data_IF_318089264413
#
_entry.id   IF_318089264413
#
_cell.length_a   1.000
_cell.length_b   1.000
_cell.length_c   1.000
_cell.angle_alpha   90.00
_cell.angle_beta   90.00
_cell.angle_gamma   90.00
#
_symmetry.space_group_name_H-M   'P 1'
#
loop_
_entity.id
_entity.type
_entity.pdbx_description
1 polymer ?
#
# COMPACT_ATOMS: atom_id res chain seq x y z
N UNK A 1 -16.20 -0.55 -23.49
CA UNK A 1 -14.84 0.23 -23.14
C UNK A 1 -15.44 1.28 -22.00
N UNK A 2 -16.09 2.34 -22.43
CA UNK A 2 -16.23 3.44 -21.43
C UNK A 2 -17.01 2.50 -20.02
N UNK A 3 -17.83 1.81 -20.37
CA UNK A 3 -18.38 1.43 -18.87
C UNK A 3 -17.16 0.54 -17.82
N UNK A 4 -16.46 0.39 -18.31
CA UNK A 4 -15.43 -0.24 -17.29
C UNK A 4 -14.79 1.32 -17.20
N UNK A 5 -13.94 2.06 -18.10
CA UNK A 5 -13.21 3.12 -17.72
C UNK A 5 -13.98 4.38 -16.30
N UNK A 6 -15.12 4.35 -16.66
CA UNK A 6 -15.79 5.39 -16.09
C UNK A 6 -16.31 5.20 -14.44
N UNK A 7 -16.21 3.90 -14.13
CA UNK A 7 -16.21 3.49 -12.26
C UNK A 7 -14.35 3.49 -12.26
N UNK A 8 -13.81 3.31 -13.22
CA UNK A 8 -11.99 3.14 -12.84
C UNK A 8 -11.80 4.61 -12.40
N UNK A 9 -12.13 5.85 -13.75
CA UNK A 9 -12.16 7.03 -13.08
C UNK A 9 -12.45 7.75 -11.82
N UNK A 10 -13.79 7.40 -11.37
CA UNK A 10 -14.58 7.50 -10.18
C UNK A 10 -13.64 7.49 -9.00
N UNK A 11 -13.88 5.64 -8.82
CA UNK A 11 -12.97 5.23 -7.75
C UNK A 11 -11.15 6.03 -7.75
N UNK A 12 -10.66 6.14 -8.71
CA UNK A 12 -9.34 6.67 -8.48
C UNK A 12 -9.38 8.15 -8.68
N UNK A 13 -10.42 8.81 -8.80
CA UNK A 13 -10.32 10.09 -7.97
C UNK A 13 -11.17 10.67 -6.61
N UNK A 14 -11.95 9.28 -6.55
CA UNK A 14 -12.29 9.36 -4.93
C UNK A 14 -10.84 9.24 -4.24
N UNK A 15 -9.95 8.10 -4.22
CA UNK A 15 -8.74 7.68 -3.89
C UNK A 15 -8.03 9.49 -3.71
N UNK A 16 -7.63 10.05 -4.74
CA UNK A 16 -6.70 11.02 -5.27
C UNK A 16 -7.47 12.80 -4.20
N UNK A 17 -9.10 12.75 -4.61
CA UNK A 17 -9.59 13.31 -3.67
C UNK A 17 -8.92 13.43 -1.93
N UNK A 18 -9.49 11.75 -1.48
CA UNK A 18 -8.73 11.57 -0.18
C UNK A 18 -7.69 11.84 0.74
N UNK A 19 -6.37 11.26 -0.50
CA UNK A 19 -4.94 12.13 -0.24
C UNK A 19 -5.38 13.57 -0.19
N UNK A 20 -5.49 14.56 -0.72
CA UNK A 20 -6.10 15.72 -0.63
C UNK A 20 -6.65 16.12 0.10
N UNK A 21 -7.18 15.59 0.94
CA UNK A 21 -8.61 16.21 2.38
C UNK A 21 -7.04 15.32 3.70
N UNK A 22 -5.97 14.28 3.66
CA UNK A 22 -5.80 14.00 4.15
C UNK A 22 -4.20 14.92 4.62
N UNK A 23 -3.96 15.58 3.36
CA UNK A 23 -2.91 15.98 3.27
C UNK A 23 -3.30 17.83 3.93
N UNK A 24 -4.58 18.12 3.54
CA UNK A 24 -5.04 19.30 4.03
C UNK A 24 -4.89 19.09 5.52
N UNK A 25 -5.55 17.82 5.99
CA UNK A 25 -5.02 18.03 7.53
C UNK A 25 -4.03 17.76 8.33
N UNK A 26 -2.96 17.41 7.63
CA UNK A 26 -1.41 17.46 7.67
C UNK A 26 -0.68 18.95 8.21
N UNK A 27 -1.06 19.59 6.92
CA UNK A 27 -0.78 20.79 6.71
C UNK A 27 -0.44 22.16 7.82
N UNK A 28 -1.03 21.86 8.41
CA UNK A 28 -1.62 22.92 10.01
C UNK A 28 -1.02 22.77 10.93
N UNK A 29 -0.12 20.71 11.25
CA UNK A 29 0.57 20.54 11.75
C UNK A 29 2.76 21.19 11.96
N UNK A 30 2.74 21.79 11.06
CA UNK A 30 3.97 22.18 10.46
C UNK A 30 4.53 21.36 9.01
N UNK A 31 6.32 21.81 9.18
CA UNK A 31 7.20 21.62 8.02
C UNK A 31 7.17 19.97 8.70
N UNK A 32 7.41 20.20 9.81
CA UNK A 32 8.08 18.88 10.31
C UNK A 32 7.84 17.84 10.40
N UNK A 33 6.32 17.83 11.48
CA UNK A 33 5.51 16.81 10.92
C UNK A 33 5.01 16.62 9.42
N UNK A 34 4.91 17.32 9.02
CA UNK A 34 4.81 17.00 7.15
C UNK A 34 5.84 16.45 6.26
N UNK A 35 7.07 16.39 7.43
CA UNK A 35 8.32 15.82 6.98
C UNK A 35 8.47 14.33 7.41
N UNK A 36 7.99 14.13 8.07
CA UNK A 36 7.53 12.46 8.50
C UNK A 36 6.28 11.94 7.90
N UNK A 37 5.73 12.66 7.79
CA UNK A 37 4.13 12.39 6.59
C UNK A 37 4.66 11.63 5.53
N UNK A 38 5.45 12.78 5.06
CA UNK A 38 6.25 12.38 3.68
C UNK A 38 6.89 11.14 3.49
N UNK A 39 8.00 11.11 4.26
CA UNK A 39 8.57 10.24 4.79
C UNK A 39 8.16 8.44 4.76
N UNK A 40 7.09 8.48 5.03
CA UNK A 40 6.25 7.47 5.62
C UNK A 40 5.36 6.88 4.43
N UNK A 41 5.02 8.24 3.70
CA UNK A 41 4.38 7.89 2.72
C UNK A 41 4.54 7.60 1.47
N UNK A 42 6.63 7.77 1.25
CA UNK A 42 7.37 7.11 0.57
C UNK A 42 7.38 5.68 0.66
N UNK A 43 7.86 5.56 1.90
CA UNK A 43 7.79 4.09 2.25
C UNK A 43 6.68 2.81 2.14
N UNK A 44 5.35 3.53 2.23
CA UNK A 44 3.93 2.85 1.77
C UNK A 44 3.88 2.16 0.39
N UNK A 45 4.57 3.50 -0.88
CA UNK A 45 4.61 3.78 -1.79
C UNK A 45 5.22 2.02 -2.04
N UNK A 46 6.52 2.12 -1.63
CA UNK A 46 7.11 1.10 -2.32
C UNK A 46 6.91 -0.06 -1.90
N UNK A 47 5.82 -0.32 -0.55
CA UNK A 47 5.37 -1.66 -0.13
C UNK A 47 4.05 -2.25 -1.26
N UNK A 48 3.61 -0.72 -1.64
CA UNK A 48 2.05 -0.67 -2.42
C UNK A 48 2.71 -0.99 -3.72
N UNK A 49 3.63 -0.82 -4.15
CA UNK A 49 3.89 -1.52 -5.38
C UNK A 49 4.13 -2.89 -5.78
N UNK A 50 4.77 -3.40 -4.49
CA UNK A 50 4.94 -5.04 -4.71
C UNK A 50 3.28 -5.43 -4.64
N UNK A 51 2.61 -4.76 -4.02
CA UNK A 51 1.56 -5.79 -3.66
C UNK A 51 0.52 -5.42 -5.16
N UNK A 52 0.51 -4.51 -5.50
CA UNK A 52 -0.04 -3.86 -7.16
C UNK A 52 0.11 -4.79 -8.15
N UNK A 53 1.91 -5.20 -7.81
CA UNK A 53 2.52 -6.30 -8.76
C UNK A 53 2.08 -7.38 -8.73
N UNK A 54 1.80 -8.08 -7.70
CA UNK A 54 0.87 -9.44 -7.77
C UNK A 54 -0.57 -9.57 -8.20
N UNK A 55 -0.86 -8.02 -7.81
CA UNK A 55 -2.24 -8.06 -8.64
C UNK A 55 -2.16 -8.17 -9.97
N UNK A 56 -1.50 -7.49 -10.66
CA UNK A 56 -1.50 -7.02 -12.22
C UNK A 56 -0.96 -8.73 -12.90
N UNK A 57 0.03 -9.56 -11.55
CA UNK A 57 0.02 -10.43 -12.29
C UNK A 57 -1.17 -11.49 -12.02
N UNK A 58 -1.73 -11.87 -11.21
CA UNK A 58 -2.80 -12.59 -11.33
C UNK A 58 -4.33 -12.09 -12.37
N UNK A 59 -4.47 -11.40 -12.00
CA UNK A 59 -5.60 -10.67 -13.44
C UNK A 59 -5.46 -10.98 -14.70
N UNK A 60 -4.33 -11.46 -15.56
CA UNK A 60 -4.28 -11.92 -16.81
C UNK A 60 -4.55 -13.42 -16.74
N UNK A 61 -3.60 -14.07 -15.41
CA UNK A 61 -3.93 -14.77 -15.18
C UNK A 61 -4.93 -15.79 -15.29
N UNK A 62 -5.99 -15.34 -14.15
CA UNK A 62 -6.98 -15.23 -14.22
C UNK A 62 -8.32 -15.08 -15.31
N UNK A 63 -8.37 -14.18 -16.30
CA UNK A 63 -8.60 -13.72 -17.69
C UNK A 63 -8.65 -14.91 -18.36
N UNK A 64 -6.98 -15.50 -19.03
CA UNK A 64 -7.22 -16.37 -19.89
C UNK A 64 -7.15 -17.65 -19.12
N UNK A 65 -7.35 -18.08 -18.16
CA UNK A 65 -8.33 -19.48 -17.45
C UNK A 65 -9.47 -19.39 -18.12
N UNK A 66 -10.41 -18.09 -17.27
CA UNK A 66 -11.62 -17.62 -17.43
C UNK A 66 -12.35 -17.86 -19.14
N UNK A 67 -11.14 -17.31 -20.16
CA UNK A 67 -11.57 -17.48 -21.51
C UNK A 67 -11.82 -18.79 -21.97
N UNK A 68 -10.86 -19.50 -21.40
CA UNK A 68 -10.29 -21.41 -21.91
C UNK A 68 -11.08 -21.84 -20.87
N UNK A 69 -12.43 -21.56 -20.36
CA UNK A 69 -13.44 -22.30 -19.12
C UNK A 69 -12.74 -23.27 -18.29
N UNK A 70 -11.61 -22.67 -17.85
CA UNK A 70 -10.67 -23.85 -16.81
C UNK A 70 -11.03 -23.28 -15.55
N UNK A 71 -11.77 -23.56 -14.96
CA UNK A 71 -12.42 -22.75 -13.27
C UNK A 71 -11.40 -23.41 -12.26
N UNK A 72 -11.10 -24.41 -12.16
CA UNK A 72 -10.08 -25.57 -11.34
C UNK A 72 -8.88 -24.49 -11.41
N UNK A 73 -8.42 -24.10 -12.35
CA UNK A 73 -6.91 -23.19 -12.15
C UNK A 73 -7.29 -21.89 -12.10
N UNK A 74 -8.20 -21.11 -12.16
CA UNK A 74 -8.54 -19.85 -11.52
C UNK A 74 -8.19 -19.89 -10.18
N UNK A 75 -9.26 -21.21 -9.64
CA UNK A 75 -9.56 -21.29 -7.93
C UNK A 75 -7.75 -21.19 -7.47
N UNK A 76 -7.33 -21.73 -7.92
CA UNK A 76 -5.73 -22.39 -7.21
C UNK A 76 -5.05 -21.06 -8.14
N UNK A 77 -4.68 -20.33 -9.12
CA UNK A 77 -3.74 -18.98 -9.42
C UNK A 77 -4.59 -17.78 -7.97
N UNK A 78 -5.81 -17.85 -7.70
CA UNK A 78 -5.85 -16.93 -6.61
C UNK A 78 -5.70 -16.91 -5.57
N UNK A 79 -5.88 -18.67 -4.92
CA UNK A 79 -5.04 -18.57 -3.90
C UNK A 79 -3.60 -18.64 -3.68
N UNK A 80 -3.57 -18.72 -4.81
CA UNK A 80 -1.76 -18.63 -4.87
C UNK A 80 -1.35 -17.12 -4.92
N UNK A 81 -2.28 -16.01 -5.66
CA UNK A 81 -1.83 -15.16 -5.05
C UNK A 81 -2.29 -14.44 -3.76
N UNK A 82 -3.76 -14.89 -3.23
CA UNK A 82 -3.79 -14.68 -2.13
C UNK A 82 -2.92 -14.82 -0.77
N UNK A 83 -2.14 -15.73 -1.42
CA UNK A 83 -1.22 -16.44 -0.20
C UNK A 83 -0.36 -15.51 -0.27
N UNK A 84 0.39 -15.51 -1.29
CA UNK A 84 1.55 -14.90 -1.66
C UNK A 84 1.56 -13.17 -0.48
N UNK A 85 0.14 -12.51 -1.03
CA UNK A 85 -0.14 -11.23 -0.61
C UNK A 85 -0.15 -11.27 0.78
N UNK A 86 -0.67 -12.11 1.66
CA UNK A 86 -0.55 -12.26 2.83
C UNK A 86 0.68 -12.69 3.47
N UNK A 87 1.49 -13.64 2.68
CA UNK A 87 2.94 -13.86 3.31
C UNK A 87 3.98 -12.79 3.41
N UNK A 88 3.64 -11.65 1.81
CA UNK A 88 4.43 -10.38 2.13
C UNK A 88 3.72 -9.38 3.11
N UNK A 89 2.43 -9.57 2.99
CA UNK A 89 1.94 -8.27 4.03
C UNK A 89 2.50 -8.66 5.69
N UNK A 90 2.57 -9.70 6.09
CA UNK A 90 3.02 -10.09 7.16
C UNK A 90 4.54 -9.66 7.23
N UNK A 91 5.46 -10.72 6.19
CA UNK A 91 6.78 -9.80 6.13
C UNK A 91 6.86 -8.34 6.58
N UNK A 92 6.21 -7.65 5.63
CA UNK A 92 6.28 -6.01 5.45
C UNK A 92 5.81 -5.35 6.77
N UNK A 93 5.14 -6.03 7.45
CA UNK A 93 4.50 -5.87 9.22
C UNK A 93 5.80 -6.00 9.79
N UNK A 94 6.41 -7.17 9.61
CA UNK A 94 7.63 -7.64 10.55
C UNK A 94 8.90 -6.82 9.96
N UNK A 95 9.00 -6.70 9.04
CA UNK A 95 9.97 -5.37 8.20
C UNK A 95 9.61 -4.05 9.17
N UNK A 96 8.89 -3.25 9.07
CA UNK A 96 8.28 -2.16 9.47
C UNK A 96 8.50 -2.03 10.93
N UNK A 97 7.75 -2.96 11.56
CA UNK A 97 7.81 -2.81 13.01
C UNK A 97 9.55 -3.02 13.84
N UNK A 98 10.29 -3.80 13.18
CA UNK A 98 11.77 -4.24 13.49
C UNK A 98 12.31 -3.02 13.06
N UNK A 99 12.38 -2.30 11.95
CA UNK A 99 13.07 -1.38 11.33
C UNK A 99 12.94 -0.04 11.39
N UNK A 100 11.58 -0.01 11.66
CA UNK A 100 10.75 1.41 11.29
C UNK A 100 12.11 3.01 11.63
N UNK A 101 12.55 2.83 13.09
CA UNK A 101 13.56 3.85 13.29
C UNK A 101 14.68 4.06 12.58
N UNK A 102 15.17 2.73 11.78
CA UNK A 102 16.24 2.64 10.34
C UNK A 102 15.68 3.23 9.14
N UNK A 103 14.52 3.06 8.96
CA UNK A 103 13.60 3.23 7.91
C UNK A 103 13.79 4.93 8.02
N UNK A 104 13.03 5.25 8.95
CA UNK A 104 12.63 6.69 8.74
C UNK A 104 14.11 7.42 9.20
N UNK A 105 15.44 6.88 9.33
CA UNK A 105 16.40 7.88 9.53
C UNK A 105 17.33 7.97 8.11
N UNK A 106 16.80 6.62 6.88
CA UNK A 106 16.71 6.91 5.49
C UNK A 106 16.08 7.95 4.60
N UNK A 107 15.05 8.28 5.10
CA UNK A 107 14.06 8.89 4.57
C UNK A 107 14.17 10.60 5.13
N UNK A 108 14.60 10.63 5.94
CA UNK A 108 14.55 12.19 6.94
C UNK A 108 16.25 12.39 7.17
N UNK A 109 17.18 11.42 6.90
CA UNK A 109 18.71 11.77 6.63
C UNK A 109 19.07 12.37 7.98
N UNK A 110 20.41 13.12 8.05
CA UNK A 110 21.04 13.81 9.55
C UNK A 110 19.80 15.05 9.93
N UNK A 111 19.27 15.48 9.15
CA UNK A 111 17.98 16.76 9.05
C UNK A 111 16.76 17.08 9.77
N UNK A 112 16.91 15.33 9.76
CA UNK A 112 15.32 15.06 10.65
C UNK A 112 15.00 15.86 12.13
N UNK A 113 14.39 16.43 12.22
CA UNK A 113 14.00 17.01 13.87
C UNK A 113 13.11 15.87 14.69
N UNK A 114 13.56 15.92 15.88
CA UNK A 114 12.72 14.92 16.93
C UNK A 114 11.35 14.55 16.43
N UNK A 115 10.57 16.02 16.42
CA UNK A 115 9.30 15.83 15.76
C UNK A 115 9.14 14.57 14.47
N UNK A 116 9.83 15.09 13.48
CA UNK A 116 9.71 14.42 12.18
C UNK A 116 10.12 13.00 12.38
N UNK A 117 10.64 12.42 13.54
CA UNK A 117 11.10 11.26 13.54
C UNK A 117 9.83 10.50 14.00
N UNK A 118 9.61 10.87 15.10
CA UNK A 118 8.40 10.53 16.44
C UNK A 118 6.94 10.15 15.91
N UNK A 119 6.45 11.57 14.39
CA UNK A 119 5.78 11.29 13.73
C UNK A 119 5.58 10.04 12.69
N UNK A 120 7.19 9.65 11.76
CA UNK A 120 7.16 8.88 10.91
C UNK A 120 6.90 7.81 12.05
N UNK A 121 7.58 7.21 12.94
CA UNK A 121 7.42 6.47 13.71
C UNK A 121 6.24 5.94 14.30
N UNK A 122 5.24 6.85 14.60
CA UNK A 122 4.47 6.43 15.28
C UNK A 122 3.23 6.05 13.79
N UNK A 123 3.10 7.10 12.61
CA UNK A 123 2.87 6.65 11.23
C UNK A 123 2.50 5.30 10.83
N UNK A 124 4.29 4.96 10.72
CA UNK A 124 4.79 3.69 10.27
C UNK A 124 4.25 2.22 10.99
N UNK A 125 4.12 2.23 12.57
CA UNK A 125 3.47 1.35 13.06
C UNK A 125 1.61 0.87 12.59
N UNK A 126 1.07 2.25 12.95
CA UNK A 126 -0.25 2.06 12.05
C UNK A 126 0.15 1.58 11.34
N UNK A 127 0.96 1.94 10.20
CA UNK A 127 0.99 1.13 8.56
C UNK A 127 0.73 -0.11 8.68
N UNK A 128 1.23 -0.56 9.57
CA UNK A 128 2.38 -1.96 9.64
C UNK A 128 1.20 -2.94 9.89
N UNK A 129 0.43 -2.36 10.76
CA UNK A 129 -0.99 -2.96 10.73
C UNK A 129 -1.86 -3.08 9.54
N UNK A 130 -2.19 -1.90 8.90
CA UNK A 130 -2.77 -1.82 7.83
C UNK A 130 -2.13 -2.55 6.34
N UNK A 131 -1.09 -3.19 6.18
CA UNK A 131 -0.66 -3.79 5.37
C UNK A 131 -1.20 -5.06 5.70
N UNK A 132 -1.49 -5.45 6.83
CA UNK A 132 -2.29 -7.15 7.17
C UNK A 132 -3.79 -6.39 6.02
N UNK A 133 -4.75 -5.73 6.32
CA UNK A 133 -5.66 -5.90 5.82
C UNK A 133 -5.63 -5.30 4.13
N UNK A 134 -4.64 -4.52 4.28
CA UNK A 134 -4.48 -4.08 2.29
C UNK A 134 -4.16 -5.23 1.83
N UNK A 135 -3.19 -6.61 2.08
CA UNK A 135 -2.66 -7.91 1.31
C UNK A 135 -4.31 -8.36 1.31
N UNK A 136 -4.76 -8.28 1.82
CA UNK A 136 -6.61 -8.92 2.26
C UNK A 136 -7.20 -8.57 0.68
N UNK A 137 -7.23 -6.96 1.09
CA UNK A 137 -8.22 -6.36 0.32
C UNK A 137 -7.47 -6.70 -1.66
N UNK A 138 -6.66 -6.48 -1.53
CA UNK A 138 -5.46 -6.88 -3.04
C UNK A 138 -5.74 -7.85 -3.25
N UNK A 139 -6.02 -8.86 -2.62
CA UNK A 139 -6.35 -10.29 -3.27
C UNK A 139 -7.60 -10.37 -3.50
N UNK A 140 -8.57 -9.82 -3.40
CA UNK A 140 -9.95 -9.67 -3.69
C UNK A 140 -10.31 -8.53 -4.44
N UNK A 141 -9.20 -7.94 -5.09
CA UNK A 141 -9.68 -6.88 -6.27
C UNK A 141 -9.30 -7.58 -7.45
#
# INVERSE_FOLDING_TARGET
MLQIAIPSILQQSTVSIGMMIVQAVVNPFGTQALAGYAATMRVENVFSLIFVSIGNAVSPYVSQNLGAKKIGRIKKGYHAGLVLDICFAVLAFIVIETLHTHISSLFLGKDGTALAYQVSGDYMKWLGYFFIFMGIKMATD
#
